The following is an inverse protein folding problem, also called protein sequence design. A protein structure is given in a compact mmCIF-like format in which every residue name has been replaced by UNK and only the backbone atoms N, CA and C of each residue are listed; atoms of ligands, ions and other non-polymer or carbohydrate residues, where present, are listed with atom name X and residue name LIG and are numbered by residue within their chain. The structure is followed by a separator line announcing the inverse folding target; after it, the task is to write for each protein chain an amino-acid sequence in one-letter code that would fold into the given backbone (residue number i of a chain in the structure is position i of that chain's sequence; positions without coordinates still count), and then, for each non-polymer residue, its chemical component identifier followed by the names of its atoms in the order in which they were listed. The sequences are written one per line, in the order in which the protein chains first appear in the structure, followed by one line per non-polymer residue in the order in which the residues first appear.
data_IF_590423635590
#
_entry.id   IF_590423635590
#
_cell.length_a   1.000
_cell.length_b   1.000
_cell.length_c   1.000
_cell.angle_alpha   90.00
_cell.angle_beta   90.00
_cell.angle_gamma   90.00
#
_symmetry.space_group_name_H-M   'P 1'
#
loop_
_entity.id
_entity.type
_entity.pdbx_description
1 polymer ?
#
# COMPACT_ATOMS: atom_id res chain seq x y z
N UNK A 1 3.61 1.09 -22.76
CA UNK A 1 3.29 1.38 -21.70
C UNK A 1 2.34 -0.20 -21.09
N UNK A 2 3.02 -0.56 -19.67
CA UNK A 2 2.74 -1.99 -19.47
C UNK A 2 2.15 -1.55 -17.88
N UNK A 3 0.85 -1.65 -17.30
CA UNK A 3 0.53 -1.83 -15.94
C UNK A 3 0.25 -2.75 -15.45
N UNK A 4 0.50 -3.23 -14.34
CA UNK A 4 -0.41 -5.07 -13.43
C UNK A 4 -1.65 -3.82 -12.13
N UNK A 5 -2.48 -4.33 -12.39
CA UNK A 5 -2.88 -4.33 -10.78
C UNK A 5 -2.70 -5.19 -9.50
N UNK A 6 -2.02 -5.10 -8.17
CA UNK A 6 -1.42 -5.79 -7.67
C UNK A 6 -2.39 -5.22 -6.36
N UNK A 7 -2.78 -7.27 -5.55
CA UNK A 7 -3.06 -7.17 -4.50
C UNK A 7 -2.56 -8.15 -3.46
N UNK A 8 -2.06 -7.53 -2.14
CA UNK A 8 -1.86 -8.19 -1.29
C UNK A 8 -2.61 -9.00 0.12
N UNK A 9 -2.48 -9.86 0.05
CA UNK A 9 -3.64 -10.73 0.50
C UNK A 9 -3.45 -12.29 1.51
N UNK A 10 -4.53 -12.01 2.48
CA UNK A 10 -3.99 -13.10 3.34
C UNK A 10 -5.52 -13.84 3.52
N UNK A 11 -5.52 -15.16 4.26
CA UNK A 11 -7.13 -15.60 4.43
C UNK A 11 -8.29 -14.97 4.58
N UNK A 12 -7.73 -13.92 6.10
CA UNK A 12 -8.66 -12.98 6.85
C UNK A 12 -8.94 -11.88 5.82
N UNK A 13 -8.33 -11.47 4.62
CA UNK A 13 -9.01 -10.24 3.86
C UNK A 13 -9.38 -10.88 2.26
N UNK A 14 -9.48 -12.53 2.10
CA UNK A 14 -10.02 -13.05 0.77
C UNK A 14 -11.41 -12.88 0.18
N UNK A 15 -12.29 -12.54 0.93
CA UNK A 15 -13.70 -12.18 0.78
C UNK A 15 -13.34 -10.15 0.00
N UNK A 16 -12.55 -9.70 0.89
CA UNK A 16 -12.63 -8.24 0.28
C UNK A 16 -11.43 -7.82 -0.90
N UNK A 17 -10.35 -8.94 -0.77
CA UNK A 17 -9.69 -8.67 -2.55
C UNK A 17 -10.72 -9.50 -3.21
N UNK A 18 -11.58 -10.79 -3.32
CA UNK A 18 -12.35 -10.78 -4.52
C UNK A 18 -13.26 -9.45 -4.42
N UNK A 19 -14.41 -9.06 -3.85
CA UNK A 19 -15.42 -7.80 -3.71
C UNK A 19 -14.24 -6.46 -4.48
N UNK A 20 -13.59 -6.20 -4.36
CA UNK A 20 -12.44 -5.48 -4.97
C UNK A 20 -12.10 -5.45 -5.67
N UNK A 21 -11.14 -7.19 -6.24
CA UNK A 21 -11.02 -7.11 -7.95
C UNK A 21 -12.46 -7.37 -8.91
N UNK A 22 -13.54 -7.83 -8.52
CA UNK A 22 -14.26 -7.76 -9.49
C UNK A 22 -14.45 -6.14 -9.38
N UNK A 23 -15.03 -5.07 -8.83
CA UNK A 23 -15.11 -3.54 -8.68
C UNK A 23 -13.90 -3.27 -9.71
N UNK A 24 -12.80 -3.80 -9.63
CA UNK A 24 -11.50 -3.30 -10.48
C UNK A 24 -12.11 -3.63 -11.59
N UNK A 25 -12.41 -4.80 -11.72
CA UNK A 25 -12.51 -5.26 -13.79
C UNK A 25 -13.99 -4.53 -13.89
N UNK A 26 -15.46 -4.75 -12.94
CA UNK A 26 -16.49 -4.29 -13.41
C UNK A 26 -16.90 -2.74 -13.84
N UNK A 27 -16.63 -2.34 -12.75
CA UNK A 27 -16.61 -0.97 -12.42
C UNK A 27 -15.25 -0.10 -12.68
N UNK A 28 -14.70 -0.68 -12.51
CA UNK A 28 -13.18 -0.27 -13.03
C UNK A 28 -13.02 0.22 -14.33
N UNK A 29 -13.31 -1.54 -14.73
CA UNK A 29 -13.32 -1.18 -16.74
C UNK A 29 -11.66 -1.62 -16.73
N UNK A 30 -10.80 -2.50 -16.05
CA UNK A 30 -9.66 -2.60 -16.29
C UNK A 30 -9.79 -4.15 -16.67
N UNK A 31 -8.46 -4.37 -17.62
CA UNK A 31 -8.60 -5.22 -18.47
C UNK A 31 -7.40 -6.06 -18.53
N UNK A 32 -6.61 -5.22 -18.11
CA UNK A 32 -4.81 -5.73 -17.87
C UNK A 32 -4.71 -7.07 -17.03
N UNK A 33 -3.23 -7.30 -16.53
CA UNK A 33 -2.47 -8.22 -15.72
C UNK A 33 -3.02 -7.73 -14.73
N UNK A 34 -3.67 -8.84 -13.44
CA UNK A 34 -3.93 -8.86 -11.96
C UNK A 34 -3.23 -10.08 -11.30
N UNK A 35 -2.66 -9.17 -10.08
CA UNK A 35 -1.42 -10.13 -9.05
C UNK A 35 -1.74 -9.94 -8.15
N UNK A 36 -2.36 -11.34 -7.54
CA UNK A 36 -2.65 -11.09 -6.14
C UNK A 36 -0.77 -12.07 -5.07
N UNK A 37 -0.59 -11.28 -4.49
CA UNK A 37 0.55 -11.56 -3.87
C UNK A 37 0.15 -12.28 -2.42
N UNK A 38 0.53 -14.01 -2.13
CA UNK A 38 -0.43 -14.32 -0.74
C UNK A 38 0.96 -14.79 -0.21
N UNK A 39 0.81 -14.87 1.50
CA UNK A 39 1.42 -15.69 2.37
C UNK A 39 1.14 -17.04 2.25
N UNK A 40 1.57 -17.84 3.19
CA UNK A 40 1.72 -19.31 4.18
C UNK A 40 0.36 -19.67 4.15
N UNK A 41 -0.60 -18.49 4.55
CA UNK A 41 -1.95 -19.45 5.08
C UNK A 41 -2.95 -19.19 3.94
N UNK A 42 -2.16 -19.19 2.61
CA UNK A 42 -3.52 -19.45 1.20
C UNK A 42 -2.43 -20.44 0.21
N UNK A 43 -2.34 -21.33 0.86
CA UNK A 43 -1.33 -22.43 0.14
C UNK A 43 -2.20 -22.63 -1.19
N UNK A 44 -3.44 -22.89 -1.49
CA UNK A 44 -3.96 -23.47 -2.51
C UNK A 44 -4.66 -22.45 -3.14
N UNK A 45 -4.72 -21.31 -3.09
CA UNK A 45 -5.60 -20.35 -3.63
C UNK A 45 -5.53 -20.16 -4.73
N UNK A 46 -4.68 -20.76 -6.26
CA UNK A 46 -4.18 -20.86 -7.32
C UNK A 46 -5.70 -21.73 -7.47
N UNK A 47 -6.34 -22.50 -7.18
CA UNK A 47 -7.47 -23.45 -7.44
C UNK A 47 -8.89 -22.93 -6.92
N UNK A 48 -9.04 -21.84 -6.66
CA UNK A 48 -9.98 -20.72 -6.14
C UNK A 48 -10.92 -20.75 -7.61
N UNK A 49 -12.00 -20.65 -7.34
CA UNK A 49 -13.10 -20.54 -9.04
C UNK A 49 -12.44 -19.19 -9.13
N UNK A 50 -12.86 -18.34 -8.63
CA UNK A 50 -12.27 -17.05 -9.09
C UNK A 50 -11.12 -16.50 -9.49
N UNK A 51 -9.80 -17.22 -8.92
CA UNK A 51 -8.95 -17.00 -9.31
C UNK A 51 -8.52 -17.51 -10.77
N UNK A 52 -9.27 -18.53 -11.53
CA UNK A 52 -9.49 -19.27 -12.72
C UNK A 52 -10.31 -18.73 -13.38
N UNK A 53 -11.70 -17.99 -13.14
CA UNK A 53 -12.73 -17.13 -13.86
C UNK A 53 -11.63 -16.25 -14.14
N UNK A 54 -11.05 -15.22 -13.51
CA UNK A 54 -10.58 -14.11 -14.13
C UNK A 54 -9.25 -13.89 -14.01
N UNK A 55 -8.36 -14.93 -14.35
CA UNK A 55 -7.31 -15.21 -14.57
C UNK A 55 -6.17 -14.28 -13.95
N UNK A 56 -6.40 -14.28 -12.22
CA UNK A 56 -5.47 -14.07 -11.59
C UNK A 56 -4.44 -13.94 -11.48
N UNK A 57 -3.10 -13.89 -11.46
CA UNK A 57 -2.05 -14.41 -11.67
C UNK A 57 -1.23 -14.46 -9.92
N UNK A 58 -1.25 -15.88 -9.81
CA UNK A 58 -1.09 -16.09 -7.74
C UNK A 58 0.58 -15.56 -7.30
N UNK A 59 1.15 -15.09 -6.83
CA UNK A 59 2.51 -15.04 -6.43
C UNK A 59 2.32 -15.41 -4.45
N UNK A 60 3.05 -16.70 -5.11
CA UNK A 60 3.01 -17.22 -3.15
C UNK A 60 4.70 -16.56 -3.08
N UNK A 61 4.36 -16.21 -1.77
CA UNK A 61 5.79 -16.00 -1.59
C UNK A 61 5.70 -16.16 0.65
N UNK A 62 7.03 -16.52 1.18
CA UNK A 62 7.26 -16.46 2.43
C UNK A 62 7.06 -15.41 3.28
N UNK A 63 5.88 -16.09 4.38
CA UNK A 63 5.75 -14.87 5.48
C UNK A 63 6.99 -14.22 5.62
N UNK A 64 6.83 -12.82 5.81
CA UNK A 64 8.37 -12.20 6.26
C UNK A 64 8.71 -12.60 7.74
N UNK A 65 9.62 -13.02 8.35
CA UNK A 65 9.72 -13.08 9.43
C UNK A 65 10.72 -12.74 9.95
N UNK A 66 10.47 -12.28 11.01
CA UNK A 66 11.95 -11.27 12.48
C UNK A 66 12.33 -12.14 13.55
N UNK A 67 13.04 -11.78 14.40
CA UNK A 67 13.95 -11.90 15.49
C UNK A 67 13.13 -12.16 16.23
N UNK A 68 12.96 -12.68 17.27
CA UNK A 68 11.71 -12.79 18.91
C UNK A 68 12.10 -11.40 18.98
N UNK A 69 13.23 -10.78 19.18
CA UNK A 69 13.68 -8.64 19.70
C UNK A 69 13.00 -8.11 18.67
N UNK A 70 12.95 -8.29 17.80
CA UNK A 70 12.51 -7.52 17.03
C UNK A 70 10.68 -8.13 16.83
N UNK A 71 10.00 -8.85 16.90
CA UNK A 71 8.16 -8.94 17.35
C UNK A 71 8.19 -8.85 18.35
N UNK A 72 8.72 -8.21 19.47
CA UNK A 72 8.15 -8.20 20.68
C UNK A 72 8.51 -6.54 20.23
N UNK A 73 9.30 -5.84 19.86
CA UNK A 73 9.67 -4.54 19.54
C UNK A 73 8.25 -4.25 18.69
N UNK A 74 7.90 -4.70 17.82
CA UNK A 74 6.81 -4.23 17.03
C UNK A 74 5.54 -4.59 17.63
N UNK A 75 5.50 -5.65 18.39
CA UNK A 75 4.22 -5.92 19.26
C UNK A 75 3.82 -4.80 20.42
N UNK A 76 4.91 -4.29 21.30
CA UNK A 76 4.95 -3.35 21.92
C UNK A 76 4.58 -2.03 21.31
N UNK A 77 5.34 -1.13 20.19
CA UNK A 77 4.89 -0.53 19.21
C UNK A 77 3.04 -0.74 19.21
N UNK A 78 3.08 -1.57 18.21
CA UNK A 78 1.54 -1.91 18.31
C UNK A 78 0.43 -1.50 19.53
N UNK A 79 0.85 -1.90 20.48
CA UNK A 79 -0.35 -1.90 21.81
C UNK A 79 -0.06 -0.60 22.44
N UNK A 80 1.44 0.13 22.13
CA UNK A 80 1.16 1.58 22.43
C UNK A 80 0.22 2.56 22.01
N UNK A 81 0.55 2.20 20.29
CA UNK A 81 -0.57 2.92 19.60
C UNK A 81 -1.95 2.30 19.40
N UNK A 82 -2.69 1.82 20.23
CA UNK A 82 -3.70 1.44 20.82
C UNK A 82 -4.19 0.52 19.86
N UNK A 83 -3.78 -0.49 18.86
CA UNK A 83 -4.05 -1.46 17.92
C UNK A 83 -3.85 -2.71 18.25
N UNK A 84 -5.35 -3.62 18.00
CA UNK A 84 -5.47 -4.92 18.90
C UNK A 84 -4.72 -5.72 17.65
N UNK A 85 -4.46 -6.72 18.15
CA UNK A 85 -4.28 -7.53 17.16
C UNK A 85 -2.66 -7.97 16.16
N UNK A 86 -1.72 -8.90 16.41
CA UNK A 86 -0.66 -8.89 15.59
C UNK A 86 -0.93 -8.95 13.73
N UNK A 87 -0.84 -7.67 13.30
CA UNK A 87 -0.60 -6.96 11.67
C UNK A 87 0.63 -7.53 11.42
N UNK A 88 1.35 -8.73 11.43
CA UNK A 88 2.93 -8.66 10.80
C UNK A 88 2.66 -8.94 9.25
N UNK A 89 1.36 -9.09 8.85
CA UNK A 89 1.22 -9.56 7.36
C UNK A 89 1.09 -8.20 6.72
N UNK A 90 0.99 -7.33 7.07
CA UNK A 90 1.09 -5.62 6.67
C UNK A 90 2.63 -5.54 5.90
N UNK A 91 3.57 -6.12 6.47
CA UNK A 91 4.84 -6.32 5.99
C UNK A 91 5.25 -7.04 4.88
N UNK A 92 4.25 -7.92 4.26
CA UNK A 92 4.08 -9.17 3.37
C UNK A 92 3.90 -8.04 2.29
N UNK A 93 3.37 -6.53 1.91
CA UNK A 93 3.84 -5.79 0.97
C UNK A 93 5.14 -5.75 0.57
N UNK A 94 5.96 -5.69 1.37
CA UNK A 94 7.50 -5.37 0.36
C UNK A 94 7.76 -6.22 -0.51
N UNK A 95 6.73 -7.50 -0.83
CA UNK A 95 7.00 -8.66 -2.07
C UNK A 95 7.03 -8.06 -3.01
N UNK A 96 5.61 -6.68 -3.04
CA UNK A 96 5.73 -5.99 -4.28
C UNK A 96 6.87 -5.33 -5.22
N UNK A 97 7.81 -5.15 -4.33
CA UNK A 97 8.55 -4.30 -4.45
C UNK A 97 10.23 -5.65 -4.27
N UNK A 98 9.55 -6.58 -5.10
CA UNK A 98 11.05 -7.51 -5.63
C UNK A 98 10.78 -7.43 -7.14
N UNK A 99 11.95 -8.15 -7.91
CA UNK A 99 12.70 -7.94 -9.21
C UNK A 99 11.37 -8.78 -10.11
N UNK A 100 10.28 -9.34 -9.52
CA UNK A 100 9.41 -10.09 -10.12
C UNK A 100 8.27 -8.87 -10.46
N UNK A 101 8.06 -8.00 -10.42
CA UNK A 101 7.41 -6.85 -10.55
C UNK A 101 8.11 -6.01 -11.69
N UNK A 102 9.56 -6.30 -12.25
CA UNK A 102 9.74 -5.35 -13.46
C UNK A 102 9.55 -6.02 -14.57
N UNK A 103 8.70 -6.95 -14.83
CA UNK A 103 8.41 -6.80 -15.38
C UNK A 103 6.93 -6.14 -16.61
N UNK A 104 6.20 -5.32 -16.05
CA UNK A 104 5.62 -4.50 -16.33
C UNK A 104 6.37 -2.78 -15.79
N UNK A 105 5.81 -1.82 -16.87
CA UNK A 105 6.76 -0.83 -16.35
C UNK A 105 5.99 -0.06 -15.33
N UNK A 106 4.87 -0.08 -14.76
CA UNK A 106 4.38 0.40 -13.92
C UNK A 106 3.24 -0.77 -12.72
N UNK A 107 3.19 -0.67 -11.76
CA UNK A 107 2.15 -1.32 -10.78
C UNK A 107 1.13 -0.45 -10.27
N UNK A 108 0.21 -0.85 -10.48
CA UNK A 108 -1.06 0.00 -9.61
C UNK A 108 -1.29 -1.15 -8.69
N UNK A 109 -1.03 -0.94 -6.95
CA UNK A 109 -1.07 -1.74 -6.07
C UNK A 109 -2.49 -1.00 -5.57
N UNK A 110 -2.94 -1.50 -4.79
CA UNK A 110 -4.49 -1.81 -4.12
C UNK A 110 -4.86 -2.13 -3.21
N UNK A 111 -4.87 -2.10 -1.84
CA UNK A 111 -4.90 -2.43 -0.63
C UNK A 111 -6.66 -3.11 -1.06
N UNK A 112 -6.68 -4.37 -0.38
CA UNK A 112 -8.01 -5.13 -0.37
C UNK A 112 -9.19 -4.54 0.62
N UNK A 113 -10.38 -4.14 0.49
CA UNK A 113 -11.43 -3.18 0.63
C UNK A 113 -11.51 -1.69 -0.07
N UNK A 114 -10.97 -1.53 -0.65
CA UNK A 114 -10.86 -0.48 -1.87
C UNK A 114 -12.11 -0.76 -2.46
N UNK A 115 -13.20 0.61 -2.44
CA UNK A 115 -14.55 1.10 -3.16
C UNK A 115 -14.22 1.74 -4.31
N UNK A 116 -14.55 0.79 -5.53
CA UNK A 116 -14.41 1.25 -6.66
C UNK A 116 -15.93 1.88 -7.09
N UNK A 117 -16.06 2.95 -7.47
CA UNK A 117 -17.37 3.83 -8.25
C UNK A 117 -17.03 3.81 -9.67
N UNK A 118 -16.14 3.68 -10.66
CA UNK A 118 -16.27 4.63 -11.84
C UNK A 118 -14.77 3.93 -12.31
N UNK A 119 -14.76 4.27 -13.74
CA UNK A 119 -12.99 3.67 -14.39
C UNK A 119 -12.07 4.30 -13.74
N UNK A 120 -11.21 3.44 -13.67
CA UNK A 120 -10.05 3.67 -12.93
C UNK A 120 -8.68 4.34 -14.19
N UNK A 121 -8.85 4.24 -15.23
CA UNK A 121 -8.19 4.78 -16.69
C UNK A 121 -7.73 6.17 -16.12
N UNK A 122 -8.14 6.95 -15.14
CA UNK A 122 -7.70 8.56 -15.26
C UNK A 122 -6.68 8.34 -14.21
N UNK A 123 -6.60 7.58 -13.12
CA UNK A 123 -5.86 7.43 -12.03
C UNK A 123 -5.00 6.55 -12.60
N UNK A 124 -4.80 5.09 -13.22
CA UNK A 124 -3.39 4.68 -14.22
C UNK A 124 -3.04 5.92 -15.12
N UNK A 125 -4.08 6.58 -15.21
CA UNK A 125 -3.12 7.64 -16.69
C UNK A 125 -1.61 8.51 -15.85
N UNK A 126 -1.98 8.42 -14.43
CA UNK A 126 -0.84 9.39 -13.68
C UNK A 126 0.21 9.59 -13.69
N UNK A 127 0.74 7.84 -14.14
CA UNK A 127 2.02 7.75 -14.17
C UNK A 127 3.03 8.46 -14.21
N UNK A 128 3.97 8.52 -13.50
CA UNK A 128 5.27 9.43 -13.88
C UNK A 128 6.59 8.92 -13.86
N UNK A 129 7.16 8.40 -14.47
CA UNK A 129 8.66 8.39 -14.60
C UNK A 129 9.57 8.44 -13.46
N UNK A 130 10.13 7.18 -12.52
CA UNK A 130 10.99 7.46 -11.15
C UNK A 130 10.19 7.88 -9.90
N UNK A 131 9.07 7.46 -10.20
CA UNK A 131 8.19 8.04 -9.17
C UNK A 131 7.64 6.76 -8.73
N UNK A 132 7.12 6.64 -7.52
CA UNK A 132 5.58 6.28 -6.63
C UNK A 132 4.70 7.59 -6.64
N UNK A 133 3.51 7.34 -6.87
CA UNK A 133 2.67 8.30 -6.52
C UNK A 133 1.57 7.56 -5.37
N UNK A 134 1.22 8.24 -4.64
CA UNK A 134 0.36 7.49 -3.21
C UNK A 134 -0.72 9.18 -2.97
N UNK A 135 -1.33 8.74 -2.84
CA UNK A 135 -2.26 9.57 -1.64
C UNK A 135 -2.16 9.85 -0.50
N UNK A 136 -1.81 11.24 0.23
CA UNK A 136 -1.99 11.60 1.68
C UNK A 136 -3.07 11.95 2.28
N UNK A 137 -3.36 11.15 3.13
CA UNK A 137 -4.92 11.52 4.10
C UNK A 137 -5.24 12.79 4.89
N UNK A 138 -3.30 13.37 4.70
CA UNK A 138 -3.47 14.87 5.21
C UNK A 138 -3.25 16.00 4.22
N UNK A 139 -3.56 15.68 2.76
CA UNK A 139 -3.38 16.17 1.99
C UNK A 139 -5.11 16.99 2.19
N UNK A 140 -4.93 18.47 1.59
CA UNK A 140 -3.88 19.61 1.47
C UNK A 140 -3.36 20.32 2.16
N UNK A 141 -3.97 19.97 3.75
CA UNK A 141 -3.10 20.89 4.82
C UNK A 141 -1.93 20.19 5.33
N UNK A 142 -1.74 18.92 4.69
CA UNK A 142 -0.84 18.19 5.57
C UNK A 142 -0.05 18.50 7.40
N UNK A 143 -1.18 18.22 8.20
CA UNK A 143 -1.52 18.97 9.91
C UNK A 143 -0.45 17.87 9.89
N UNK A 144 -0.37 16.47 9.50
CA UNK A 144 0.54 15.53 10.16
C UNK A 144 1.69 15.75 8.78
N UNK A 145 2.93 15.22 9.39
CA UNK A 145 3.85 14.57 9.21
C UNK A 145 4.87 13.02 9.20
N UNK A 146 5.62 12.79 8.69
CA UNK A 146 6.70 11.76 9.17
C UNK A 146 6.85 11.24 9.81
N UNK A 147 7.35 12.00 11.21
CA UNK A 147 7.07 11.94 12.61
C UNK A 147 6.23 11.41 13.16
N UNK A 148 4.62 11.85 12.53
CA UNK A 148 3.57 10.84 13.31
C UNK A 148 3.15 9.62 12.71
N UNK A 149 3.97 8.88 12.17
CA UNK A 149 3.90 7.35 11.80
C UNK A 149 5.05 6.79 12.89
N UNK A 150 5.65 7.52 13.18
CA UNK A 150 6.84 6.67 14.71
C UNK A 150 6.62 7.28 15.86
N UNK A 151 5.27 7.58 16.38
CA UNK A 151 4.79 8.05 17.82
C UNK A 151 5.32 7.63 18.88
N UNK A 152 6.19 6.39 19.25
CA UNK A 152 6.78 5.77 19.96
C UNK A 152 8.71 5.97 19.83
N UNK A 153 9.23 5.47 21.08
CA UNK A 153 10.38 5.51 20.97
C UNK A 153 11.23 6.79 20.85
N UNK A 154 11.38 7.72 21.59
CA UNK A 154 11.80 9.15 20.92
C UNK A 154 13.39 9.19 20.28
N UNK A 155 13.86 8.22 21.34
CA UNK A 155 15.55 8.30 21.30
C UNK A 155 15.74 7.89 19.01
N UNK A 156 14.66 6.38 18.76
CA UNK A 156 14.69 6.06 17.88
C UNK A 156 14.58 7.45 16.35
N UNK A 157 13.70 8.02 17.55
CA UNK A 157 12.81 9.28 15.96
C UNK A 157 13.92 10.22 16.11
N UNK A 158 14.79 10.24 16.95
CA UNK A 158 16.07 11.24 17.00
C UNK A 158 17.21 10.79 15.41
N UNK A 159 17.77 9.12 16.06
CA UNK A 159 18.12 8.55 14.92
C UNK A 159 17.68 8.87 13.56
N UNK A 160 16.98 8.72 13.64
CA UNK A 160 15.67 9.40 12.18
C UNK A 160 16.01 10.37 11.71
N UNK A 161 15.87 11.19 12.38
CA UNK A 161 16.46 12.69 12.13
C UNK A 161 17.56 12.95 11.19
N UNK A 162 18.64 12.02 12.01
CA UNK A 162 20.03 12.59 11.26
C UNK A 162 19.91 11.75 9.79
N UNK A 163 19.07 10.96 9.08
CA UNK A 163 18.95 10.32 8.13
C UNK A 163 17.84 10.71 7.20
N UNK A 164 16.45 11.29 7.55
CA UNK A 164 15.73 11.62 7.00
C UNK A 164 15.19 13.20 7.76
N UNK A 165 14.11 13.93 6.42
CA UNK A 165 13.52 15.01 7.31
C UNK A 165 12.30 14.15 7.88
N UNK A 166 12.42 14.45 9.03
CA UNK A 166 10.95 13.84 9.52
C UNK A 166 9.88 14.56 9.42
N UNK A 167 10.11 15.91 9.04
CA UNK A 167 9.07 16.89 9.20
C UNK A 167 8.63 17.10 7.73
N UNK A 168 8.59 16.00 6.59
CA UNK A 168 8.64 16.01 5.55
C UNK A 168 6.81 15.38 5.10
N UNK A 169 6.30 15.63 4.42
CA UNK A 169 4.90 14.93 3.82
C UNK A 169 4.83 13.69 4.19
N UNK A 170 3.99 13.18 4.03
CA UNK A 170 4.16 11.50 3.97
C UNK A 170 2.49 10.95 3.10
N UNK A 171 2.74 9.34 2.66
CA UNK A 171 1.83 8.84 2.07
C UNK A 171 0.99 7.77 3.02
N UNK A 172 -0.29 7.12 2.30
CA UNK A 172 -0.61 6.05 2.87
C UNK A 172 -0.42 5.28 1.81
N UNK A 173 0.02 4.03 1.94
CA UNK A 173 0.06 2.53 1.36
C UNK A 173 -1.68 2.16 0.91
N UNK A 174 -2.34 2.74 1.25
CA UNK A 174 -3.58 1.85 0.16
C UNK A 174 -3.64 1.54 -0.79
N UNK A 175 -3.31 2.72 -1.96
CA UNK A 175 -3.19 2.79 -2.97
C UNK A 175 -1.79 3.24 -3.52
N UNK A 176 -0.96 2.35 -4.13
CA UNK A 176 0.29 3.58 -4.92
C UNK A 176 0.32 2.76 -6.13
N UNK A 177 0.75 4.25 -7.15
CA UNK A 177 1.00 4.13 -8.62
C UNK A 177 2.92 3.90 -8.11
N UNK A 178 3.04 2.98 -8.93
CA UNK A 178 4.87 2.77 -8.98
C UNK A 178 5.02 2.51 -10.01
N UNK A 179 6.45 3.31 -10.22
CA UNK A 179 7.21 3.07 -11.45
C UNK A 179 8.22 2.05 -11.28
N UNK A 180 8.05 0.93 -11.77
CA UNK A 180 8.78 -0.47 -11.31
C UNK A 180 10.73 -0.23 -11.51
N UNK A 181 11.18 0.75 -12.11
CA UNK A 181 12.41 1.07 -12.49
C UNK A 181 12.89 1.94 -11.05
N UNK A 182 12.02 2.11 -9.81
CA UNK A 182 12.67 2.21 -8.37
C UNK A 182 12.87 0.51 -8.16
N UNK A 183 12.36 -0.28 -8.36
CA UNK A 183 12.44 -1.63 -7.91
C UNK A 183 13.67 -1.84 -8.49
N UNK A 184 14.88 -1.99 -7.29
CA UNK A 184 16.32 -2.58 -7.10
C UNK A 184 16.25 -4.01 -6.91
N UNK A 185 17.02 -4.81 -7.21
CA UNK A 185 17.47 -6.27 -6.81
C UNK A 185 17.51 -6.51 -5.15
N UNK A 186 18.15 -5.84 -4.51
CA UNK A 186 17.93 -5.64 -3.10
C UNK A 186 16.55 -4.31 -2.14
N UNK A 187 15.90 -3.89 -2.88
CA UNK A 187 14.96 -3.04 -2.53
C UNK A 187 14.10 -3.76 -1.15
N UNK A 188 13.80 -4.78 -1.53
CA UNK A 188 12.41 -5.75 -0.82
C UNK A 188 13.75 -6.39 0.41
N UNK A 189 14.89 -6.81 0.57
CA UNK A 189 15.90 -6.88 1.42
C UNK A 189 15.94 -5.60 2.57
N UNK A 190 16.26 -4.52 1.61
CA UNK A 190 16.45 -3.24 2.80
C UNK A 190 15.30 -2.64 3.08
N UNK A 191 14.00 -2.76 2.70
CA UNK A 191 12.53 -2.73 3.45
C UNK A 191 12.90 -3.74 4.71
N UNK A 192 13.15 -4.71 4.46
CA UNK A 192 12.62 -5.82 5.70
C UNK A 192 14.02 -4.97 6.83
N UNK A 193 15.37 -4.75 6.45
CA UNK A 193 16.40 -4.77 7.58
C UNK A 193 15.71 -2.80 8.05
N UNK A 194 15.08 -2.27 7.51
CA UNK A 194 14.76 -0.97 8.09
C UNK A 194 13.17 -1.12 8.87
N UNK A 195 12.86 -2.35 8.52
CA UNK A 195 11.93 -2.33 9.32
C UNK A 195 12.11 -3.15 10.84
N UNK A 196 13.31 -3.71 10.73
CA UNK A 196 14.16 -4.61 11.90
C UNK A 196 14.49 -3.63 12.77
N UNK A 197 14.81 -2.76 11.56
CA UNK A 197 15.93 -1.33 12.73
C UNK A 197 14.74 -0.76 13.28
N UNK A 198 14.22 -0.01 12.42
CA UNK A 198 12.96 0.70 13.13
C UNK A 198 11.33 0.12 13.81
N UNK A 199 11.47 -0.23 14.30
CA UNK A 199 10.50 -1.01 14.80
C UNK A 199 9.49 -0.17 15.73
N UNK A 200 9.69 1.03 15.69
CA UNK A 200 8.85 1.94 16.40
C UNK A 200 7.37 2.71 15.17
N UNK A 201 7.18 2.25 13.87
CA UNK A 201 6.54 2.36 12.95
C UNK A 201 5.19 2.22 13.42
N UNK A 202 4.71 3.04 14.10
CA UNK A 202 2.85 3.38 14.36
C UNK A 202 2.05 2.59 13.15
N UNK A 203 2.34 2.74 11.82
CA UNK A 203 1.59 1.88 11.04
C UNK A 203 2.10 1.07 9.97
N UNK A 204 2.79 0.31 10.54
CA UNK A 204 3.99 -0.86 10.29
C UNK A 204 4.42 -0.37 8.78
N UNK A 205 4.20 -1.69 7.60
CA UNK A 205 4.18 -1.22 6.68
C UNK A 205 4.42 0.26 5.96
N UNK A 206 3.57 1.35 6.04
CA UNK A 206 3.48 2.22 5.58
C UNK A 206 4.72 3.22 5.95
N UNK A 207 5.06 3.25 7.30
CA UNK A 207 5.96 4.11 8.16
C UNK A 207 7.39 3.71 7.12
N UNK A 208 7.38 2.22 7.04
CA UNK A 208 8.90 1.76 6.30
C UNK A 208 8.92 2.08 4.96
N UNK A 209 7.96 2.22 4.53
CA UNK A 209 7.76 2.51 2.92
C UNK A 209 8.39 3.71 2.70
N UNK A 210 7.51 4.66 3.60
CA UNK A 210 7.70 6.26 3.59
C UNK A 210 9.41 6.61 3.96
N UNK A 211 9.86 6.08 4.77
CA UNK A 211 11.57 6.28 4.97
C UNK A 211 12.14 5.81 3.68
N UNK A 212 11.85 4.95 3.32
CA UNK A 212 12.67 4.53 2.13
C UNK A 212 12.33 4.98 0.40
N UNK A 213 11.10 5.49 0.23
CA UNK A 213 10.44 6.12 -0.92
C UNK A 213 10.55 7.91 -0.16
N UNK A 214 11.00 8.01 0.79
CA UNK A 214 11.14 9.85 1.20
C UNK A 214 11.23 10.80 -0.05
N UNK A 215 12.27 10.24 -1.17
CA UNK A 215 12.92 11.45 -1.58
C UNK A 215 12.28 11.02 -3.57
N UNK A 216 11.18 10.48 -3.58
CA UNK A 216 11.00 9.36 -4.86
C UNK A 216 9.53 9.22 -4.87
N UNK A 217 8.60 9.62 -3.44
CA UNK A 217 6.81 9.66 -3.39
C UNK A 217 6.68 11.13 -4.14
N UNK A 218 5.34 11.38 -4.61
CA UNK A 218 4.89 12.38 -4.80
C UNK A 218 3.21 12.05 -4.89
N UNK A 219 2.35 12.92 -4.23
CA UNK A 219 1.13 12.82 -4.34
C UNK A 219 0.62 12.63 -5.50
N UNK A 220 -0.19 11.74 -5.82
CA UNK A 220 -1.36 11.41 -6.70
C UNK A 220 -2.45 12.27 -6.92
N UNK A 221 -2.58 13.05 -8.28
CA UNK A 221 -3.34 14.49 -8.58
C UNK A 221 -4.68 13.89 -7.56
N UNK A 222 -5.52 15.06 -7.10
CA UNK A 222 -7.05 14.55 -6.59
C UNK A 222 -7.75 14.25 -7.23
N UNK A 223 -7.96 14.68 -8.64
CA UNK A 223 -8.81 14.08 -9.82
C UNK A 223 -8.84 15.39 -10.26
N UNK A 224 -9.56 15.22 -11.59
CA UNK A 224 -10.05 16.61 -12.61
C UNK A 224 -11.58 16.91 -12.13
N UNK A 225 -12.00 17.42 -13.36
CA UNK A 225 -12.89 18.54 -13.16
C UNK A 225 -14.29 17.64 -13.09
N UNK A 226 -14.31 16.39 -13.09
CA UNK A 226 -15.37 15.52 -13.21
C UNK A 226 -15.32 14.99 -12.34
N UNK A 227 -14.12 14.16 -12.00
CA UNK A 227 -14.39 13.40 -10.45
C UNK A 227 -12.85 13.58 -9.51
N UNK A 228 -12.76 12.85 -8.56
CA UNK A 228 -12.31 13.16 -7.33
C UNK A 228 -11.71 11.57 -7.63
N UNK A 229 -10.03 11.41 -7.94
CA UNK A 229 -9.25 10.07 -8.32
C UNK A 229 -9.42 9.11 -6.75
N UNK A 230 -8.65 9.65 -5.89
CA UNK A 230 -8.89 9.21 -4.62
C UNK A 230 -9.41 9.44 -3.44
N UNK A 231 -9.52 9.29 -2.25
CA UNK A 231 -9.57 9.75 -0.82
C UNK A 231 -9.94 8.94 -0.16
N UNK A 232 -9.12 8.88 1.24
CA UNK A 232 -9.14 7.95 2.16
C UNK A 232 -10.30 7.74 3.03
N UNK A 233 -10.91 8.82 3.63
CA UNK A 233 -11.99 9.16 4.32
C UNK A 233 -12.94 10.28 3.51
N UNK A 234 -13.02 10.50 2.00
CA UNK A 234 -13.91 11.14 1.27
C UNK A 234 -14.15 12.46 1.81
N UNK A 235 -13.14 13.46 2.29
CA UNK A 235 -13.53 14.79 2.56
C UNK A 235 -14.23 15.86 1.78
N UNK A 236 -14.30 15.52 0.44
CA UNK A 236 -14.48 16.71 -0.37
C UNK A 236 -16.58 15.77 -0.72
N UNK A 237 -16.86 16.77 -1.39
CA UNK A 237 -18.68 16.22 -1.99
C UNK A 237 -19.23 17.15 -2.89
N UNK A 238 -18.71 17.95 -3.43
CA UNK A 238 -18.86 18.74 -5.07
C UNK A 238 -18.40 17.87 -6.13
N UNK A 239 -18.18 16.19 -5.96
CA UNK A 239 -17.87 15.52 -7.50
C UNK A 239 -17.71 14.25 -6.51
N UNK A 240 -17.76 13.26 -7.79
CA UNK A 240 -17.79 12.00 -6.91
C UNK A 240 -16.44 11.16 -7.00
N UNK A 241 -16.00 10.57 -6.49
CA UNK A 241 -14.99 9.58 -6.26
C UNK A 241 -14.93 8.75 -7.27
N UNK A 242 -13.59 8.28 -7.89
CA UNK A 242 -13.11 7.10 -8.31
C UNK A 242 -12.93 5.85 -7.60
N UNK A 243 -12.32 6.08 -6.53
CA UNK A 243 -12.10 5.03 -5.85
C UNK A 243 -11.62 5.65 -4.06
N UNK A 244 -12.39 5.23 -3.14
CA UNK A 244 -12.11 5.22 -2.07
C UNK A 244 -11.43 4.41 -1.16
N UNK A 245 -11.49 4.79 0.31
CA UNK A 245 -11.09 3.54 1.40
C UNK A 245 -12.10 3.00 2.10
N UNK A 246 -12.85 4.47 3.00
CA UNK A 246 -14.25 3.94 3.42
C UNK A 246 -15.18 4.91 2.87
N UNK A 247 -16.53 3.94 2.94
CA UNK A 247 -17.58 4.56 2.75
C UNK A 247 -18.43 5.54 3.51
N UNK A 248 -18.64 6.83 3.51
CA UNK A 248 -19.27 7.65 4.14
C UNK A 248 -20.70 7.00 4.25
N UNK A 249 -20.99 6.64 5.73
CA UNK A 249 -22.42 6.44 5.99
C UNK A 249 -23.03 7.57 5.86
N UNK A 250 -23.75 7.72 5.12
CA UNK A 250 -24.68 9.02 5.34
C UNK A 250 -25.52 8.60 6.17
N UNK A 251 -25.76 9.03 7.39
CA UNK A 251 -26.63 8.80 8.77
C UNK A 251 -28.28 9.51 8.51
#
# INVERSE_FOLDING_TARGET
MSCAVVFVCNFRYLDKFITTCENIIEIGGYRGPIILVVGNDLPNIDSHPFIKEHDVQVVHRHDITFTPEVLAAIEKTNAECGKSGFKLFQYHKFHIFTPFFKQWDYIFYVDCGAKIYAPIAPILACVKPGKLLAHSDTYPEYAWRLRHQFPVNPQLVEDMSGRWNMDADYFQSTIMLIDTHLICNNTFAQLCDLASKYTNSGTNDQGILNLYFANSWEQIPIGDADSYYYDFNIRFQDRPYIMTKYVVFND
#
